data_IF_586828427698
#
_entry.id   IF_586828427698
#
_cell.length_a   1.000
_cell.length_b   1.000
_cell.length_c   1.000
_cell.angle_alpha   90.00
_cell.angle_beta   90.00
_cell.angle_gamma   90.00
#
_symmetry.space_group_name_H-M   'P 1'
#
loop_
_entity.id
_entity.type
_entity.pdbx_description
1 polymer ?
#
# COMPACT_ATOMS: atom_id res chain seq x y z
N UNK A 1 -5.54 11.51 11.01
CA UNK A 1 -6.24 10.21 11.54
C UNK A 1 -5.36 8.94 11.13
N UNK A 2 -5.20 7.88 11.79
CA UNK A 2 -4.74 6.63 11.54
C UNK A 2 -5.79 5.41 11.39
N UNK A 3 -5.63 5.07 9.94
CA UNK A 3 -6.39 4.35 9.12
C UNK A 3 -5.95 3.04 9.02
N UNK A 4 -6.63 1.98 8.25
CA UNK A 4 -6.35 0.60 7.85
C UNK A 4 -6.35 0.34 6.58
N UNK A 5 -5.72 -0.13 6.08
CA UNK A 5 -5.68 0.05 4.54
C UNK A 5 -5.37 -1.95 4.20
N UNK A 6 -5.85 -2.48 2.95
CA UNK A 6 -5.96 -3.79 2.70
C UNK A 6 -5.51 -3.96 1.25
N UNK A 7 -4.71 -4.40 0.54
CA UNK A 7 -4.08 -4.56 -0.91
C UNK A 7 -4.27 -5.79 -1.43
N UNK A 8 -4.97 -6.05 -2.25
CA UNK A 8 -5.20 -7.39 -2.44
C UNK A 8 -4.81 -7.67 -3.90
N UNK A 9 -3.59 -8.69 -3.96
CA UNK A 9 -3.32 -8.93 -5.40
C UNK A 9 -3.98 -10.22 -5.51
N UNK A 10 -4.68 -10.04 -7.06
CA UNK A 10 -5.31 -11.42 -7.61
C UNK A 10 -4.15 -12.08 -8.75
N UNK A 11 -4.52 -13.24 -8.55
CA UNK A 11 -3.67 -14.38 -10.12
C UNK A 11 -4.42 -13.24 -11.26
N UNK A 12 -3.47 -13.61 -12.34
CA UNK A 12 -3.46 -13.17 -13.57
C UNK A 12 -4.74 -14.37 -14.44
N UNK A 13 -4.53 -15.44 -14.07
CA UNK A 13 -5.31 -16.38 -14.77
C UNK A 13 -6.87 -16.41 -14.33
N UNK A 14 -7.00 -16.46 -13.08
CA UNK A 14 -8.47 -16.81 -12.29
C UNK A 14 -8.66 -15.32 -11.54
N UNK A 15 -10.38 -15.64 -11.55
CA UNK A 15 -10.65 -14.05 -9.94
C UNK A 15 -10.81 -14.83 -8.87
N UNK A 16 -9.40 -15.15 -8.40
CA UNK A 16 -9.12 -15.39 -7.10
C UNK A 16 -8.17 -14.58 -6.43
N UNK A 17 -8.32 -14.39 -5.28
CA UNK A 17 -7.15 -13.66 -4.27
C UNK A 17 -5.46 -14.76 -4.72
N UNK A 18 -4.79 -13.87 -4.57
CA UNK A 18 -3.13 -14.65 -4.75
C UNK A 18 -2.52 -14.40 -3.10
N UNK A 19 -2.32 -13.19 -2.60
CA UNK A 19 -2.17 -12.56 -1.91
C UNK A 19 -2.29 -11.11 -1.20
N UNK A 20 -2.67 -10.71 0.34
CA UNK A 20 -3.09 -9.98 0.58
C UNK A 20 -2.26 -9.12 1.84
N UNK A 21 -1.72 -8.41 1.30
CA UNK A 21 -1.22 -6.96 2.28
C UNK A 21 -1.88 -6.36 3.13
N UNK A 22 -2.06 -6.43 4.61
CA UNK A 22 -2.58 -5.98 4.90
C UNK A 22 -1.79 -4.72 6.27
N UNK A 23 -2.20 -3.80 6.10
CA UNK A 23 -1.88 -3.01 6.99
C UNK A 23 -2.86 -2.01 7.90
N UNK A 24 -2.05 -1.96 8.86
CA UNK A 24 -2.84 -1.54 10.30
C UNK A 24 -2.14 -0.29 11.07
N UNK A 25 -3.13 0.56 11.25
CA UNK A 25 -2.77 1.77 12.01
C UNK A 25 -2.16 2.62 11.13
N UNK A 26 -2.13 2.84 9.99
CA UNK A 26 -1.49 3.83 8.81
C UNK A 26 -1.77 5.52 8.59
N UNK A 27 -0.75 5.95 8.04
CA UNK A 27 -1.03 7.56 7.78
C UNK A 27 -0.33 8.32 6.66
N UNK A 28 -0.77 9.02 6.32
CA UNK A 28 0.23 9.28 4.81
C UNK A 28 0.60 10.09 5.04
N UNK A 29 2.23 9.81 4.78
CA UNK A 29 3.55 10.89 5.20
C UNK A 29 3.84 11.27 3.84
N UNK A 30 3.36 11.05 2.32
CA UNK A 30 3.91 11.65 1.13
C UNK A 30 2.90 11.53 0.23
N UNK A 31 2.91 12.29 -0.76
CA UNK A 31 1.45 12.82 -1.41
C UNK A 31 1.95 13.31 -2.27
N UNK A 32 2.64 12.97 -4.52
CA UNK A 32 2.79 13.30 -5.36
C UNK A 32 1.98 12.81 -6.29
N UNK A 33 1.54 13.96 -7.21
CA UNK A 33 0.57 13.95 -8.49
C UNK A 33 1.71 14.22 -9.96
N UNK A 34 1.88 13.68 -10.65
CA UNK A 34 2.60 13.63 -12.05
C UNK A 34 2.31 13.34 -13.33
N UNK A 35 1.78 14.53 -14.31
CA UNK A 35 1.60 14.29 -15.36
C UNK A 35 2.16 14.47 -16.77
N UNK A 36 2.09 13.47 -17.20
CA UNK A 36 3.06 13.51 -18.58
C UNK A 36 2.50 13.22 -19.86
N UNK A 37 2.72 14.62 -20.73
CA UNK A 37 1.85 14.37 -21.73
C UNK A 37 2.73 14.29 -22.76
N UNK A 38 4.30 14.33 -22.95
CA UNK A 38 5.42 13.73 -23.76
C UNK A 38 5.67 12.09 -23.56
N UNK A 39 5.16 11.34 -22.47
CA UNK A 39 4.34 9.90 -22.71
C UNK A 39 3.31 9.07 -23.37
N UNK A 40 2.55 8.21 -22.52
CA UNK A 40 1.58 7.39 -22.68
C UNK A 40 0.46 7.88 -21.77
N UNK A 41 0.22 9.69 -21.49
CA UNK A 41 -0.51 10.44 -21.38
C UNK A 41 -1.24 10.08 -19.59
N UNK A 42 -0.82 9.22 -19.20
CA UNK A 42 -1.00 8.89 -17.66
C UNK A 42 -1.01 9.59 -16.32
N UNK A 43 -2.14 10.06 -15.82
CA UNK A 43 -1.79 10.63 -14.48
C UNK A 43 -1.53 9.94 -13.61
N UNK A 44 0.12 9.71 -12.96
CA UNK A 44 0.50 8.45 -11.86
C UNK A 44 -0.01 9.27 -10.49
N UNK A 45 0.17 9.16 -9.90
CA UNK A 45 -0.57 9.23 -8.25
C UNK A 45 0.36 8.33 -7.57
N UNK A 46 1.48 9.06 -6.72
CA UNK A 46 2.19 8.38 -5.85
C UNK A 46 2.02 8.50 -4.31
N UNK A 47 1.88 7.62 -3.55
CA UNK A 47 1.19 7.61 -2.10
C UNK A 47 2.61 6.94 -1.31
N UNK A 48 2.75 7.94 -0.29
CA UNK A 48 3.70 6.85 0.72
C UNK A 48 3.49 6.96 2.23
N UNK A 49 2.66 5.97 2.49
CA UNK A 49 2.35 5.32 3.66
C UNK A 49 3.09 5.54 4.76
N UNK A 50 3.08 5.82 6.48
CA UNK A 50 3.81 5.22 7.83
C UNK A 50 2.66 4.14 8.32
N UNK A 51 3.32 3.00 8.71
CA UNK A 51 2.05 2.05 9.30
C UNK A 51 3.16 1.89 10.54
N UNK A 52 1.84 1.61 11.99
CA UNK A 52 2.82 0.35 12.88
C UNK A 52 3.01 -1.29 12.54
N UNK A 53 1.73 -1.69 11.47
CA UNK A 53 2.34 -3.10 11.73
C UNK A 53 1.63 -3.26 9.92
N UNK A 54 2.63 -4.17 9.50
CA UNK A 54 2.26 -4.75 8.16
C UNK A 54 2.05 -6.12 7.99
N UNK A 55 1.31 -7.17 7.45
CA UNK A 55 1.46 -8.63 7.18
C UNK A 55 1.17 -8.95 6.01
N UNK A 56 1.68 -9.76 5.54
CA UNK A 56 1.56 -10.59 4.03
C UNK A 56 1.67 -11.95 4.34
N UNK A 57 0.99 -12.65 3.85
CA UNK A 57 0.84 -14.26 3.90
C UNK A 57 1.29 -15.02 5.26
N UNK A 58 2.36 -15.24 5.70
CA UNK A 58 3.07 -15.75 7.16
C UNK A 58 3.94 -14.42 7.50
N UNK A 59 4.36 -13.79 7.07
CA UNK A 59 5.20 -12.87 6.99
C UNK A 59 4.41 -11.54 7.93
N UNK A 60 5.19 -11.25 9.33
CA UNK A 60 4.44 -9.64 9.91
C UNK A 60 5.63 -9.25 10.04
N UNK A 61 5.63 -7.91 10.42
CA UNK A 61 6.39 -6.61 10.97
C UNK A 61 5.55 -5.79 11.13
N UNK A 62 5.93 -5.64 12.61
CA UNK A 62 5.45 -4.63 13.66
C UNK A 62 6.55 -3.32 13.74
N UNK A 63 6.41 -2.19 14.26
CA UNK A 63 7.10 -1.27 14.48
C UNK A 63 6.99 -0.88 16.47
N UNK A 64 7.73 -2.07 17.28
CA UNK A 64 8.05 -1.35 18.58
C UNK A 64 8.10 0.48 18.26
N UNK A 65 7.04 0.82 18.81
CA UNK A 65 7.56 2.30 19.10
C UNK A 65 8.35 1.98 20.58
N UNK A 66 9.23 2.46 21.26
CA UNK A 66 9.89 2.46 21.93
C UNK A 66 9.29 3.50 22.99
N UNK A 67 8.98 3.37 24.15
CA UNK A 67 8.46 4.75 25.20
C UNK A 67 10.09 5.26 25.77
#
# INVERSE_FOLDING_TARGET
MKKDAKVTFNKRDEDSKMKELEIVESYMVHFEESFDEAGAGAMIQSISLSARSIKVGNGEHENEWAM
#
